data_IF_012253145326
#
_entry.id   IF_012253145326
#
_cell.length_a   1.000
_cell.length_b   1.000
_cell.length_c   1.000
_cell.angle_alpha   90.00
_cell.angle_beta   90.00
_cell.angle_gamma   90.00
#
_symmetry.space_group_name_H-M   'P 1'
#
loop_
_entity.id
_entity.type
_entity.pdbx_description
1 polymer ?
#
# COMPACT_ATOMS: atom_id res chain seq x y z
N UNK A 1 -36.74 22.27 -24.45
CA UNK A 1 -34.95 22.34 -24.47
C UNK A 1 -34.53 22.62 -23.35
N UNK A 2 -35.08 23.46 -22.52
CA UNK A 2 -34.19 23.95 -20.89
C UNK A 2 -34.58 22.60 -20.35
N UNK A 3 -35.29 22.12 -19.89
CA UNK A 3 -35.48 21.37 -19.14
C UNK A 3 -34.59 20.16 -18.63
N UNK A 4 -33.96 19.57 -20.13
CA UNK A 4 -33.13 18.47 -20.45
C UNK A 4 -31.93 18.68 -19.82
N UNK A 5 -31.52 19.91 -19.92
CA UNK A 5 -29.67 20.59 -19.38
C UNK A 5 -29.58 20.59 -17.95
N UNK A 6 -31.25 20.82 -17.14
CA UNK A 6 -30.95 20.72 -15.58
C UNK A 6 -30.61 19.18 -14.86
N UNK A 7 -31.16 18.36 -16.27
CA UNK A 7 -31.23 16.82 -15.56
C UNK A 7 -29.92 16.14 -15.61
N UNK A 8 -29.29 16.60 -16.59
CA UNK A 8 -28.00 16.19 -17.06
C UNK A 8 -27.05 16.34 -16.41
N UNK A 9 -27.03 17.66 -15.16
CA UNK A 9 -26.11 18.57 -14.33
C UNK A 9 -26.19 17.66 -12.73
N UNK A 10 -27.80 17.06 -12.95
CA UNK A 10 -27.73 16.65 -11.27
C UNK A 10 -27.40 15.12 -11.74
N UNK A 11 -27.07 14.45 -13.06
CA UNK A 11 -26.56 13.01 -12.74
C UNK A 11 -25.04 13.03 -12.53
N UNK A 12 -24.40 14.30 -13.15
CA UNK A 12 -22.86 14.32 -12.73
C UNK A 12 -22.28 14.41 -11.60
N UNK A 13 -23.28 14.57 -10.76
CA UNK A 13 -23.14 15.02 -8.96
C UNK A 13 -23.09 13.71 -7.84
N UNK A 14 -23.80 12.74 -8.90
CA UNK A 14 -23.77 11.40 -7.88
C UNK A 14 -22.63 10.34 -8.17
N UNK A 15 -21.37 10.86 -8.84
CA UNK A 15 -19.98 10.40 -9.36
C UNK A 15 -19.70 9.71 -7.74
N UNK A 16 -20.16 8.61 -7.52
CA UNK A 16 -19.39 7.84 -6.22
C UNK A 16 -18.53 8.27 -6.03
N UNK A 17 -18.56 8.58 -4.57
CA UNK A 17 -16.96 8.99 -3.85
C UNK A 17 -15.85 7.94 -3.70
N UNK A 18 -14.95 7.87 -4.63
CA UNK A 18 -14.12 6.73 -4.04
C UNK A 18 -13.99 6.34 -2.97
N UNK A 19 -14.75 5.16 -2.55
CA UNK A 19 -14.65 4.78 -1.32
C UNK A 19 -13.42 4.62 -0.94
N UNK A 20 -12.96 5.19 0.44
CA UNK A 20 -12.04 5.29 1.20
C UNK A 20 -11.47 4.03 1.73
N UNK A 21 -11.08 2.61 0.98
CA UNK A 21 -10.20 1.49 0.96
C UNK A 21 -9.55 1.28 2.39
N UNK A 22 -10.16 1.26 3.61
CA UNK A 22 -9.01 1.22 4.45
C UNK A 22 -8.36 -0.10 4.72
N UNK A 23 -6.93 -0.06 4.09
CA UNK A 23 -5.90 -0.90 3.93
C UNK A 23 -5.44 -1.22 5.68
N UNK A 24 -5.11 -2.06 5.74
CA UNK A 24 -4.70 -2.12 7.18
C UNK A 24 -2.72 -2.50 7.12
N UNK A 25 -2.07 -0.85 7.69
CA UNK A 25 -0.92 -1.19 7.81
C UNK A 25 -0.16 -2.57 8.52
N UNK A 26 0.75 -2.79 7.06
CA UNK A 26 1.40 -3.96 8.18
C UNK A 26 2.60 -3.62 9.75
N UNK A 27 2.06 -3.90 10.37
CA UNK A 27 2.49 -3.61 11.95
C UNK A 27 4.17 -3.78 12.06
N UNK A 28 4.41 -5.26 11.27
CA UNK A 28 5.59 -6.12 11.09
C UNK A 28 6.81 -5.14 10.93
N UNK A 29 6.59 -4.04 9.54
CA UNK A 29 6.99 -3.39 8.83
C UNK A 29 6.64 -1.52 9.40
N UNK A 30 6.22 -1.46 10.50
CA UNK A 30 5.27 0.10 10.55
C UNK A 30 4.44 1.03 9.41
N UNK A 31 4.35 0.13 8.11
CA UNK A 31 3.50 0.41 6.97
C UNK A 31 4.87 0.61 5.81
N UNK A 32 6.06 0.82 6.09
CA UNK A 32 7.18 1.14 5.24
C UNK A 32 7.54 -0.05 3.92
N UNK A 33 6.68 -1.28 4.27
CA UNK A 33 7.17 -2.35 3.71
C UNK A 33 8.52 -3.44 3.01
N UNK A 34 9.34 -2.22 3.98
CA UNK A 34 10.72 -2.54 4.28
C UNK A 34 10.95 -3.73 5.30
N UNK A 35 12.27 -4.65 4.91
CA UNK A 35 12.92 -5.90 6.30
C UNK A 35 13.19 -5.24 7.28
N UNK A 36 12.49 -4.86 8.61
CA UNK A 36 12.96 -3.96 9.56
C UNK A 36 14.33 -4.74 9.73
N UNK A 37 14.83 -6.14 9.64
CA UNK A 37 16.00 -6.95 10.58
C UNK A 37 16.82 -6.45 9.47
N UNK A 38 16.92 -5.66 8.68
CA UNK A 38 18.23 -5.43 7.70
C UNK A 38 18.16 -4.53 7.36
N UNK A 39 16.75 -3.51 7.27
CA UNK A 39 16.55 -1.87 7.19
C UNK A 39 16.79 -1.63 5.29
N UNK A 40 16.04 -2.91 5.29
CA UNK A 40 16.18 -3.04 3.19
C UNK A 40 17.40 -2.99 2.50
N UNK A 41 18.37 -3.52 3.47
CA UNK A 41 19.68 -3.83 2.87
C UNK A 41 19.45 -4.89 1.99
N UNK A 42 19.01 -5.91 2.33
CA UNK A 42 18.91 -7.46 2.09
C UNK A 42 20.22 -8.35 2.85
N UNK A 43 21.04 -7.47 3.63
CA UNK A 43 21.95 -8.12 4.15
C UNK A 43 21.88 -7.96 5.86
N UNK A 44 22.78 -9.20 6.57
CA UNK A 44 22.64 -9.30 7.46
C UNK A 44 23.89 -8.63 8.13
N UNK A 45 23.97 -8.76 9.41
CA UNK A 45 25.78 -7.71 10.23
C UNK A 45 27.02 -8.28 9.75
N UNK A 46 26.68 -9.30 9.39
CA UNK A 46 28.28 -9.83 8.47
C UNK A 46 28.37 -9.54 6.99
N UNK A 47 27.69 -9.28 6.66
CA UNK A 47 27.42 -9.23 5.15
C UNK A 47 26.83 -9.56 4.17
N UNK A 48 26.53 -11.08 4.49
CA UNK A 48 25.57 -12.11 4.21
C UNK A 48 24.03 -11.97 3.83
N UNK A 49 23.55 -12.91 3.31
CA UNK A 49 22.25 -12.36 3.03
C UNK A 49 21.24 -12.23 4.17
N UNK A 50 20.42 -11.74 4.37
CA UNK A 50 19.75 -11.36 5.28
C UNK A 50 18.15 -12.69 5.42
N UNK A 51 18.39 -13.82 6.49
CA UNK A 51 17.80 -14.67 6.43
C UNK A 51 16.16 -14.33 6.19
N UNK A 52 15.53 -13.41 7.14
CA UNK A 52 14.39 -12.96 6.84
C UNK A 52 13.61 -12.49 5.81
N UNK A 53 14.32 -11.96 5.42
CA UNK A 53 13.61 -11.93 3.52
C UNK A 53 14.46 -11.99 2.73
N UNK A 54 15.27 -13.33 3.08
CA UNK A 54 15.98 -14.23 1.96
C UNK A 54 16.69 -12.92 0.62
N UNK A 55 17.24 -12.10 1.58
CA UNK A 55 18.04 -10.89 0.60
C UNK A 55 17.14 -9.94 -0.37
N UNK A 56 15.51 -9.88 -0.42
CA UNK A 56 14.62 -9.54 -0.98
C UNK A 56 14.42 -8.13 -0.56
N UNK A 57 15.14 -7.43 0.62
CA UNK A 57 14.59 -6.39 0.95
C UNK A 57 13.00 -5.92 1.77
N UNK A 58 12.28 -6.82 1.20
CA UNK A 58 11.04 -6.36 1.32
C UNK A 58 10.53 -7.08 2.70
N UNK A 59 9.81 -6.73 3.07
CA UNK A 59 9.20 -7.06 4.46
C UNK A 59 8.07 -8.34 4.06
N UNK A 60 8.32 -9.35 4.89
CA UNK A 60 8.26 -10.65 4.15
C UNK A 60 6.64 -11.17 4.63
N UNK A 61 5.86 -10.46 5.39
CA UNK A 61 4.63 -10.62 5.97
C UNK A 61 3.67 -9.90 5.32
N UNK A 62 4.21 -9.01 4.41
CA UNK A 62 3.56 -7.86 4.04
C UNK A 62 3.68 -8.10 2.27
N UNK A 63 4.99 -9.04 1.99
CA UNK A 63 5.44 -8.83 0.31
C UNK A 63 6.43 -7.46 -0.15
N UNK A 64 6.10 -6.63 1.18
CA UNK A 64 6.63 -5.38 0.41
C UNK A 64 5.75 -4.26 0.18
N UNK A 65 4.63 -4.44 0.56
CA UNK A 65 3.22 -3.69 0.53
C UNK A 65 3.24 -2.01 1.62
N UNK A 66 3.46 -2.83 2.55
CA UNK A 66 3.71 -2.17 3.82
C UNK A 66 1.57 -2.31 4.64
N UNK A 67 1.57 -2.91 3.71
CA UNK A 67 -0.16 -2.83 3.69
C UNK A 67 -0.70 -4.53 3.75
N UNK A 68 -1.79 -4.89 3.72
CA UNK A 68 -2.60 -5.93 3.61
C UNK A 68 -3.92 -5.71 3.08
#
# INVERSE_FOLDING_TARGET
MKKAIITAALLLLTTVAPQAICTMSCDTCGGGGVCQLCEGSGKDSSGGVCYVCSGSKHCYVCEGKGQF
#
